data_IF_315475983871
#
_entry.id   IF_315475983871
#
_cell.length_a   1.000
_cell.length_b   1.000
_cell.length_c   1.000
_cell.angle_alpha   90.00
_cell.angle_beta   90.00
_cell.angle_gamma   90.00
#
_symmetry.space_group_name_H-M   'P 1'
#
loop_
_entity.id
_entity.type
_entity.pdbx_description
1 polymer ?
#
# COMPACT_ATOMS: atom_id res chain seq x y z
N UNK A 1 5.23 8.28 -9.45
CA UNK A 1 5.76 9.12 -8.12
C UNK A 1 6.62 7.32 -7.51
N UNK A 2 6.95 7.79 -5.99
CA UNK A 2 7.23 6.53 -5.44
C UNK A 2 7.64 7.61 -4.11
N UNK A 3 6.78 6.78 -2.90
CA UNK A 3 7.26 7.25 -1.49
C UNK A 3 7.66 5.87 -0.94
N UNK A 4 9.05 5.62 -0.85
CA UNK A 4 9.72 4.14 -0.44
C UNK A 4 11.02 4.69 -0.60
N UNK A 5 11.72 3.40 -0.15
CA UNK A 5 13.15 2.82 -1.13
C UNK A 5 13.90 1.34 -1.19
N UNK A 6 14.25 1.48 -2.44
CA UNK A 6 14.78 0.07 -2.56
C UNK A 6 15.62 -0.17 -1.93
N UNK A 7 15.79 -1.07 -1.17
CA UNK A 7 17.40 -1.77 -0.23
C UNK A 7 18.33 -1.99 -1.05
N UNK A 8 19.18 -1.48 -0.67
CA UNK A 8 20.95 -1.60 -1.31
C UNK A 8 20.66 -1.70 -2.89
N UNK A 9 19.64 -0.29 -3.58
CA UNK A 9 19.83 0.23 -4.75
C UNK A 9 20.94 -0.30 -5.68
N UNK A 10 22.42 0.68 -4.76
CA UNK A 10 23.40 0.59 -5.60
C UNK A 10 24.16 -1.09 -5.92
N UNK A 11 23.44 -2.09 -5.63
CA UNK A 11 23.61 -3.35 -5.87
C UNK A 11 23.12 -3.97 -6.81
N UNK A 12 22.04 -3.69 -7.10
CA UNK A 12 21.18 -4.07 -7.93
C UNK A 12 21.23 -3.09 -9.43
N UNK A 13 21.49 -1.65 -9.19
CA UNK A 13 21.43 -0.53 -10.39
C UNK A 13 22.21 -1.14 -11.73
N UNK A 14 23.09 -1.67 -11.55
CA UNK A 14 24.18 -2.43 -12.67
C UNK A 14 22.88 -3.61 -13.21
N UNK A 15 22.38 -4.43 -12.66
CA UNK A 15 21.29 -5.52 -13.07
C UNK A 15 20.12 -4.82 -13.41
N UNK A 16 19.58 -3.69 -13.11
CA UNK A 16 18.30 -3.08 -13.51
C UNK A 16 18.75 -2.85 -14.89
N UNK A 17 19.82 -1.87 -14.76
CA UNK A 17 20.30 -1.30 -16.51
C UNK A 17 20.51 -2.23 -17.56
N UNK A 18 20.94 -3.74 -16.98
CA UNK A 18 21.16 -4.62 -17.55
C UNK A 18 20.30 -5.55 -18.54
N UNK A 19 18.97 -5.26 -17.33
CA UNK A 19 17.25 -5.86 -17.43
C UNK A 19 16.48 -4.89 -18.14
N UNK A 20 16.39 -3.56 -18.69
CA UNK A 20 16.21 -2.91 -19.48
C UNK A 20 16.42 -2.85 -20.53
N UNK A 21 15.70 -2.00 -21.56
CA UNK A 21 15.87 -1.89 -23.31
C UNK A 21 16.30 -0.41 -23.17
N UNK A 22 17.43 0.09 -24.73
CA UNK A 22 18.09 0.92 -24.44
C UNK A 22 17.29 2.17 -24.33
N UNK A 23 15.67 2.37 -24.68
CA UNK A 23 15.42 3.09 -25.04
C UNK A 23 14.90 3.51 -23.37
N UNK A 24 14.98 3.09 -22.10
CA UNK A 24 14.17 3.18 -20.96
C UNK A 24 15.12 3.55 -20.28
N UNK A 25 16.66 3.15 -20.65
CA UNK A 25 17.80 3.36 -20.03
C UNK A 25 17.92 5.00 -20.18
N UNK A 26 17.93 5.26 -21.73
CA UNK A 26 18.11 6.71 -22.07
C UNK A 26 17.28 7.80 -21.69
N UNK A 27 15.74 6.94 -21.08
CA UNK A 27 15.11 8.34 -20.22
C UNK A 27 15.32 8.40 -19.07
N UNK A 28 16.77 7.57 -18.33
CA UNK A 28 16.88 8.14 -17.00
C UNK A 28 17.91 9.08 -17.01
N UNK A 29 17.33 10.87 -16.37
CA UNK A 29 18.39 11.55 -16.39
C UNK A 29 18.94 12.07 -14.40
N UNK A 30 18.37 11.28 -14.02
CA UNK A 30 18.95 11.07 -12.55
C UNK A 30 19.72 10.29 -12.19
N UNK A 31 19.90 9.94 -10.75
CA UNK A 31 20.40 8.31 -10.18
C UNK A 31 19.45 8.21 -8.74
N UNK A 32 17.86 8.34 -8.78
CA UNK A 32 17.41 7.95 -7.97
C UNK A 32 16.86 6.50 -7.84
N UNK A 33 16.55 5.59 -7.02
CA UNK A 33 16.49 4.18 -6.80
C UNK A 33 14.69 4.49 -7.77
N UNK A 34 13.83 5.15 -7.43
CA UNK A 34 12.48 5.68 -8.08
C UNK A 34 12.71 6.03 -9.63
N UNK A 35 13.81 6.57 -10.30
CA UNK A 35 13.75 6.79 -11.02
C UNK A 35 13.39 5.78 -12.55
N UNK A 36 14.75 4.62 -11.84
CA UNK A 36 15.46 3.49 -12.03
C UNK A 36 14.18 2.16 -11.87
N UNK A 37 13.71 2.28 -11.06
CA UNK A 37 12.14 1.32 -10.89
C UNK A 37 11.18 2.07 -12.25
N UNK A 38 11.31 3.35 -12.17
CA UNK A 38 10.03 3.94 -13.61
C UNK A 38 11.03 3.16 -14.65
N UNK A 39 12.19 3.41 -14.94
CA UNK A 39 12.02 2.51 -16.54
C UNK A 39 11.94 1.33 -16.21
N UNK A 40 12.24 0.48 -15.40
CA UNK A 40 11.81 -0.91 -15.05
C UNK A 40 10.50 -1.08 -15.31
N UNK A 41 9.49 0.04 -15.26
CA UNK A 41 7.87 -0.23 -14.82
C UNK A 41 7.75 -0.20 -16.48
N UNK A 42 8.20 0.48 -17.08
CA UNK A 42 8.21 0.68 -18.49
C UNK A 42 8.46 -0.48 -19.66
N UNK A 43 9.95 -0.43 -19.29
CA UNK A 43 10.51 -1.81 -19.52
C UNK A 43 9.27 -2.79 -19.97
N UNK A 44 8.83 -3.49 -18.60
CA UNK A 44 7.64 -4.17 -17.87
C UNK A 44 6.35 -4.15 -19.10
N UNK A 45 5.87 -3.03 -18.90
CA UNK A 45 4.96 -2.35 -19.31
C UNK A 45 4.91 -2.80 -21.39
N UNK A 46 6.06 -2.61 -21.86
CA UNK A 46 6.54 -2.71 -23.42
C UNK A 46 6.62 -4.37 -23.76
N UNK A 47 7.17 -4.89 -22.37
CA UNK A 47 7.62 -6.37 -22.57
C UNK A 47 6.23 -7.38 -22.49
N UNK A 48 4.98 -6.77 -21.69
CA UNK A 48 3.89 -7.43 -21.90
C UNK A 48 2.92 -7.54 -22.93
N UNK A 49 3.58 -6.48 -23.91
CA UNK A 49 2.72 -6.27 -24.75
C UNK A 49 1.38 -5.12 -24.99
N UNK A 50 1.55 -4.42 -23.93
CA UNK A 50 0.12 -4.09 -23.56
C UNK A 50 -0.23 -2.62 -23.94
N UNK A 51 -1.12 -2.39 -24.52
CA UNK A 51 -1.59 -0.68 -24.44
C UNK A 51 -1.69 0.08 -23.07
N UNK A 52 -1.57 1.21 -22.89
CA UNK A 52 -1.48 1.93 -21.48
C UNK A 52 -2.78 1.63 -20.43
N UNK A 53 -3.80 0.35 -21.06
CA UNK A 53 -4.85 0.57 -20.23
C UNK A 53 -4.90 -0.72 -19.59
N UNK A 54 -3.71 -1.75 -19.39
CA UNK A 54 -3.79 -2.09 -17.92
C UNK A 54 -2.18 -2.30 -17.21
N UNK A 55 -2.73 -1.03 -16.20
CA UNK A 55 -1.32 -0.50 -15.53
C UNK A 55 -1.31 -1.51 -14.20
N UNK A 56 -2.05 -2.27 -14.09
CA UNK A 56 -1.84 -3.15 -12.71
C UNK A 56 -0.96 -4.45 -12.60
N UNK A 57 -0.92 -4.97 -13.87
CA UNK A 57 -0.05 -6.06 -14.23
C UNK A 57 1.41 -5.86 -13.98
N UNK A 58 1.56 -4.74 -14.99
CA UNK A 58 2.75 -4.08 -15.11
C UNK A 58 3.51 -3.90 -13.96
N UNK A 59 2.67 -2.98 -12.75
CA UNK A 59 3.26 -2.81 -11.49
C UNK A 59 3.17 -3.95 -10.68
N UNK A 60 2.71 -4.76 -11.00
CA UNK A 60 3.02 -6.51 -10.26
C UNK A 60 4.51 -7.21 -10.49
N UNK A 61 4.39 -7.11 -12.18
CA UNK A 61 5.50 -7.51 -12.89
C UNK A 61 6.52 -6.70 -12.55
N UNK A 62 6.76 -5.36 -12.45
CA UNK A 62 7.60 -4.80 -11.86
C UNK A 62 8.17 -4.94 -10.73
N UNK A 63 7.38 -5.05 -9.68
CA UNK A 63 7.51 -5.38 -8.12
C UNK A 63 8.71 -7.10 -7.91
N UNK A 64 7.50 -7.71 -8.74
CA UNK A 64 8.29 -9.09 -9.17
C UNK A 64 9.76 -9.04 -9.21
N UNK A 65 10.06 -8.49 -10.41
CA UNK A 65 11.63 -7.99 -10.78
C UNK A 65 12.29 -7.32 -9.79
N UNK A 66 12.10 -6.50 -9.23
CA UNK A 66 12.70 -6.15 -8.44
C UNK A 66 13.06 -6.99 -7.13
N UNK A 67 11.59 -7.57 -6.88
CA UNK A 67 12.44 -8.76 -5.81
C UNK A 67 13.41 -10.05 -6.01
N UNK A 68 13.15 -10.44 -7.32
CA UNK A 68 14.01 -11.12 -8.27
C UNK A 68 15.40 -10.79 -8.19
N UNK A 69 16.39 -9.32 -8.39
CA UNK A 69 16.84 -8.67 -8.66
C UNK A 69 17.94 -8.73 -7.07
N UNK A 70 16.71 -8.30 -5.82
CA UNK A 70 17.22 -7.88 -4.70
C UNK A 70 17.43 -9.34 -3.89
N UNK A 71 16.75 -10.56 -4.47
CA UNK A 71 17.23 -11.92 -4.07
C UNK A 71 18.54 -12.21 -4.38
N UNK A 72 18.56 -12.18 -5.48
CA UNK A 72 20.13 -12.50 -6.18
C UNK A 72 21.41 -11.83 -5.74
N UNK A 73 21.28 -10.21 -5.39
CA UNK A 73 21.69 -9.85 -4.61
C UNK A 73 22.17 -10.20 -3.11
N UNK A 74 21.71 -10.86 -2.62
CA UNK A 74 21.42 -11.72 -1.43
C UNK A 74 21.14 -10.27 -0.39
N UNK A 75 20.27 -9.46 -1.16
CA UNK A 75 19.55 -7.93 0.14
C UNK A 75 19.09 -8.77 1.18
N UNK A 76 19.17 -8.73 2.41
CA UNK A 76 18.51 -8.90 3.61
C UNK A 76 17.31 -7.80 4.43
N UNK A 77 17.86 -6.65 3.29
CA UNK A 77 16.85 -5.43 4.21
C UNK A 77 15.71 -5.44 3.17
N UNK A 78 14.57 -5.32 4.02
CA UNK A 78 13.25 -5.03 3.17
C UNK A 78 13.07 -3.34 2.06
N UNK A 79 12.70 -3.85 1.40
CA UNK A 79 12.05 -2.29 0.82
C UNK A 79 10.80 -1.89 0.66
N UNK A 80 10.46 -1.07 0.58
CA UNK A 80 9.56 0.06 1.02
C UNK A 80 9.06 0.51 -0.31
N UNK A 81 8.07 0.61 -1.15
CA UNK A 81 7.84 0.43 -2.65
C UNK A 81 5.85 1.22 -2.52
N UNK A 82 5.55 2.22 -2.33
CA UNK A 82 4.39 2.96 -2.75
C UNK A 82 4.55 3.83 -3.58
N UNK A 83 4.47 2.89 -4.86
CA UNK A 83 4.20 3.03 -6.73
C UNK A 83 3.24 4.30 -6.70
N UNK A 84 2.85 5.00 -7.35
CA UNK A 84 2.01 5.52 -8.13
C UNK A 84 1.99 5.84 -9.17
N UNK A 85 1.44 5.92 -10.38
CA UNK A 85 1.25 5.84 -11.95
C UNK A 85 0.48 6.35 -12.00
N UNK A 86 -0.19 6.83 -13.46
CA UNK A 86 -0.99 7.32 -14.34
C UNK A 86 -0.81 7.45 -15.74
N UNK A 87 -1.73 6.80 -16.74
CA UNK A 87 -1.80 6.81 -18.25
C UNK A 87 -2.52 8.38 -18.58
N UNK A 88 -3.27 9.06 -17.25
CA UNK A 88 -4.00 9.76 -17.40
C UNK A 88 -5.51 10.03 -17.41
N UNK A 89 -6.03 8.52 -17.69
CA UNK A 89 -7.32 7.77 -17.46
C UNK A 89 -7.51 7.26 -16.37
N UNK A 90 -6.69 6.17 -15.76
CA UNK A 90 -6.52 5.28 -14.63
C UNK A 90 -5.55 5.91 -13.39
N UNK A 91 -5.55 5.63 -12.36
CA UNK A 91 -4.09 5.27 -11.59
C UNK A 91 -4.37 4.38 -10.79
N UNK A 92 -2.68 3.74 -10.92
CA UNK A 92 -2.54 2.44 -10.30
C UNK A 92 -1.16 2.90 -9.09
N UNK A 93 -1.92 2.55 -7.96
CA UNK A 93 -1.06 2.71 -6.83
C UNK A 93 -0.45 1.24 -5.96
N UNK A 94 0.69 1.58 -5.52
CA UNK A 94 0.74 0.21 -4.19
C UNK A 94 1.04 0.19 -3.26
N UNK A 95 0.92 -0.18 -2.01
CA UNK A 95 1.58 -0.04 -0.75
C UNK A 95 2.04 -1.68 -0.63
N UNK A 96 3.41 -1.43 -0.39
CA UNK A 96 3.96 -3.17 -0.32
C UNK A 96 5.44 -2.86 -0.10
N UNK A 97 5.83 -4.00 0.92
CA UNK A 97 6.81 -3.86 1.85
C UNK A 97 7.55 -5.57 1.35
N UNK A 98 8.71 -5.66 0.67
CA UNK A 98 9.40 -7.07 0.63
C UNK A 98 9.51 -7.67 1.76
N UNK A 99 8.75 -7.37 3.12
CA UNK A 99 8.93 -8.33 4.00
C UNK A 99 7.52 -9.39 4.78
N UNK A 100 7.73 -10.19 5.18
CA UNK A 100 6.19 -11.18 5.65
C UNK A 100 5.72 -10.21 7.30
N UNK A 101 6.90 -9.17 7.99
CA UNK A 101 6.98 -9.53 9.46
C UNK A 101 6.50 -7.86 9.23
N UNK A 102 7.35 -7.37 8.43
CA UNK A 102 7.45 -5.56 8.64
C UNK A 102 6.21 -5.04 8.09
N UNK A 103 5.91 -3.85 8.32
CA UNK A 103 4.64 -2.79 7.89
C UNK A 103 5.52 -2.18 6.88
N UNK A 104 3.96 -1.49 5.58
CA UNK A 104 4.43 -0.83 4.62
C UNK A 104 4.14 0.18 4.74
N UNK A 105 4.92 1.55 4.60
CA UNK A 105 4.97 3.27 4.43
C UNK A 105 3.16 3.25 4.26
N UNK A 106 2.96 3.91 5.14
CA UNK A 106 1.54 4.47 5.15
C UNK A 106 0.64 5.01 3.43
N UNK A 107 -0.35 4.30 3.25
CA UNK A 107 -0.96 5.11 2.17
C UNK A 107 -2.53 4.78 2.65
N UNK A 108 -2.90 6.33 2.28
CA UNK A 108 -4.94 6.54 1.85
C UNK A 108 -5.17 6.34 1.34
N UNK A 109 -6.73 6.36 0.72
CA UNK A 109 -7.68 7.27 0.12
C UNK A 109 -8.89 6.98 0.70
N UNK A 110 -9.27 8.38 0.19
CA UNK A 110 -10.42 9.29 0.17
C UNK A 110 -11.00 9.16 -0.89
N UNK A 111 -12.63 8.95 -0.85
CA UNK A 111 -13.46 9.02 -2.18
C UNK A 111 -14.78 9.83 -1.92
N UNK A 112 -15.51 10.55 -2.42
CA UNK A 112 -16.35 11.16 -2.42
C UNK A 112 -16.81 11.98 -3.50
N UNK A 113 -17.82 13.41 -3.29
CA UNK A 113 -18.28 14.10 -4.38
C UNK A 113 -17.43 15.52 -4.81
N UNK A 114 -16.90 16.04 -3.78
CA UNK A 114 -16.46 17.07 -3.59
C UNK A 114 -15.11 17.54 -2.18
N UNK A 115 -14.21 17.74 -2.91
CA UNK A 115 -13.36 17.95 -1.42
C UNK A 115 -13.20 19.70 -1.54
N UNK A 116 -13.75 20.22 -0.16
CA UNK A 116 -13.54 21.95 0.17
C UNK A 116 -13.10 22.07 0.94
N UNK A 117 -12.92 23.53 1.63
CA UNK A 117 -13.02 23.98 2.63
C UNK A 117 -14.37 24.53 3.56
N UNK A 118 -14.63 24.06 4.33
CA UNK A 118 -15.87 24.03 5.27
C UNK A 118 -15.70 25.05 6.52
N UNK A 119 -14.68 25.39 6.78
CA UNK A 119 -14.13 26.81 7.76
C UNK A 119 -12.88 27.29 6.89
N UNK A 120 -13.00 28.48 7.18
CA UNK A 120 -11.70 29.27 6.78
C UNK A 120 -10.93 28.65 7.77
N UNK A 121 -9.48 28.90 7.47
CA UNK A 121 -8.26 28.14 7.84
C UNK A 121 -7.60 27.14 7.58
N UNK A 122 -7.92 26.63 6.62
CA UNK A 122 -7.18 25.56 6.03
C UNK A 122 -8.46 24.07 6.79
N UNK A 123 -9.18 24.05 6.93
CA UNK A 123 -10.28 23.32 7.42
C UNK A 123 -11.30 22.17 6.05
N UNK A 124 -10.36 21.10 5.95
CA UNK A 124 -10.90 21.13 4.60
C UNK A 124 -11.91 19.38 5.17
N UNK A 125 -12.82 19.03 4.35
CA UNK A 125 -12.92 17.64 4.29
C UNK A 125 -13.81 17.36 3.01
N UNK A 126 -14.11 15.86 2.81
CA UNK A 126 -14.54 15.31 1.66
C UNK A 126 -16.12 15.12 1.95
N UNK A 127 -16.83 15.79 0.76
CA UNK A 127 -18.42 16.08 1.29
C UNK A 127 -18.42 14.21 0.23
N UNK A 128 -19.79 14.07 0.67
CA UNK A 128 -20.24 12.27 -0.17
C UNK A 128 -21.83 12.71 -0.34
N UNK A 129 -21.82 13.56 -1.24
CA UNK A 129 -23.79 13.80 -1.25
C UNK A 129 -24.58 12.82 -1.72
N UNK A 130 -23.62 12.46 -2.77
CA UNK A 130 -24.50 11.38 -3.33
C UNK A 130 -23.74 9.89 -3.25
N UNK A 131 -24.44 8.61 -3.69
CA UNK A 131 -23.82 7.28 -4.28
C UNK A 131 -22.54 7.54 -5.22
N UNK A 132 -22.46 8.84 -5.93
CA UNK A 132 -21.19 8.87 -7.24
C UNK A 132 -19.90 8.92 -6.07
N UNK A 133 -18.64 8.90 -6.62
CA UNK A 133 -17.42 9.10 -6.38
C UNK A 133 -16.15 9.85 -7.39
N UNK A 134 -16.82 11.25 -7.66
CA UNK A 134 -16.61 12.05 -8.70
C UNK A 134 -15.17 12.23 -8.55
N UNK A 135 -14.54 12.00 -6.69
CA UNK A 135 -13.42 12.83 -6.93
C UNK A 135 -12.49 11.15 -5.83
N UNK A 136 -11.62 10.36 -6.15
CA UNK A 136 -10.37 10.02 -5.42
C UNK A 136 -9.13 10.71 -5.24
N UNK A 137 -8.85 10.79 -3.61
CA UNK A 137 -7.83 11.32 -3.19
C UNK A 137 -6.60 10.28 -2.56
N UNK A 138 -5.84 9.89 -3.09
CA UNK A 138 -5.07 9.27 -2.44
C UNK A 138 -3.28 10.04 -1.74
N UNK A 139 -3.10 9.77 -0.29
CA UNK A 139 -1.69 10.20 0.08
C UNK A 139 -1.28 9.53 1.28
N UNK A 140 -0.04 9.73 1.72
CA UNK A 140 0.29 9.23 2.43
C UNK A 140 0.22 9.38 3.97
N UNK A 141 -0.83 10.62 3.77
CA UNK A 141 -1.55 10.59 5.21
C UNK A 141 -2.67 11.34 5.25
N UNK A 142 -3.71 11.04 6.28
CA UNK A 142 -4.99 11.92 5.98
C UNK A 142 -4.45 13.21 6.03
N UNK A 143 -5.73 14.24 4.84
CA UNK A 143 -5.01 15.74 5.15
C UNK A 143 -6.21 16.59 5.79
N UNK A 144 -7.36 15.33 5.82
CA UNK A 144 -7.82 16.20 7.02
C UNK A 144 -8.13 15.65 8.24
N UNK A 145 -8.84 16.92 9.72
CA UNK A 145 -9.02 16.62 10.76
C UNK A 145 -9.94 15.17 10.92
N UNK A 146 -10.94 15.16 10.02
CA UNK A 146 -11.85 14.19 9.81
C UNK A 146 -11.59 12.75 9.01
N UNK A 147 -10.30 12.15 9.96
CA UNK A 147 -9.89 10.72 9.64
C UNK A 147 -10.53 9.67 9.12
N UNK A 148 -11.80 10.07 9.61
CA UNK A 148 -13.02 8.86 9.03
C UNK A 148 -13.21 8.85 7.76
N UNK A 149 -12.87 9.97 7.10
CA UNK A 149 -13.17 10.10 5.98
C UNK A 149 -11.88 9.20 4.74
N UNK A 150 -11.24 8.85 5.56
CA UNK A 150 -10.17 8.47 4.97
C UNK A 150 -10.33 6.85 4.97
N UNK A 151 -9.74 6.42 4.29
CA UNK A 151 -9.81 4.28 4.55
C UNK A 151 -8.30 3.98 4.34
N UNK A 152 -7.49 3.63 4.77
CA UNK A 152 -6.15 2.90 4.74
C UNK A 152 -6.07 1.76 3.40
N UNK A 153 -4.98 1.58 3.00
CA UNK A 153 -4.81 1.18 2.04
C UNK A 153 -3.99 -0.25 2.17
N UNK A 154 -4.10 -1.34 2.83
CA UNK A 154 -3.78 -2.25 3.32
C UNK A 154 -2.42 -3.05 2.57
N UNK A 155 -1.59 -3.07 3.58
CA UNK A 155 -0.04 -3.79 3.40
C UNK A 155 -0.42 -4.55 2.48
N UNK A 156 0.98 -4.98 1.15
CA UNK A 156 0.77 -5.33 0.07
C UNK A 156 -0.86 -5.57 -0.36
N UNK A 157 -0.98 -4.56 -1.27
CA UNK A 157 -2.06 -4.47 -1.49
C UNK A 157 -1.62 -2.77 -2.93
N UNK A 158 -2.37 -3.54 -4.54
CA UNK A 158 -2.72 -2.62 -5.08
C UNK A 158 -3.89 -1.92 -5.23
N UNK A 159 -4.25 -0.69 -5.32
CA UNK A 159 -5.05 0.26 -5.08
C UNK A 159 -5.00 0.63 -7.11
N UNK A 160 -6.25 0.17 -7.75
CA UNK A 160 -6.63 0.92 -9.23
C UNK A 160 -8.11 1.65 -8.72
N UNK A 161 -7.32 2.92 -9.64
CA UNK A 161 -8.45 4.05 -9.89
C UNK A 161 -8.77 4.43 -11.30
N UNK A 162 -10.13 3.76 -11.86
CA UNK A 162 -10.52 4.26 -13.05
C UNK A 162 -12.35 4.82 -13.13
N UNK A 163 -11.78 6.04 -13.47
CA UNK A 163 -13.16 6.67 -13.33
C UNK A 163 -13.48 7.06 -11.67
N UNK A 164 -15.09 6.34 -11.52
CA UNK A 164 -15.17 6.66 -10.23
C UNK A 164 -14.89 5.03 -9.57
N UNK A 165 -14.58 4.32 -10.16
CA UNK A 165 -14.53 2.65 -9.90
C UNK A 165 -12.71 3.15 -8.65
N UNK A 166 -12.89 2.55 -7.22
CA UNK A 166 -11.42 1.92 -6.70
C UNK A 166 -11.88 0.67 -6.50
N UNK A 167 -10.84 0.00 -6.87
CA UNK A 167 -10.68 -1.40 -6.30
C UNK A 167 -9.01 -1.92 -5.71
N UNK A 168 -9.46 -2.46 -5.06
CA UNK A 168 -8.38 -2.69 -3.34
C UNK A 168 -8.13 -4.48 -3.95
N UNK A 169 -6.63 -4.97 -4.27
CA UNK A 169 -6.12 -6.47 -4.59
C UNK A 169 -5.28 -7.03 -3.86
N UNK A 170 -5.24 -7.67 -3.06
CA UNK A 170 -4.16 -7.96 -2.51
C UNK A 170 -2.51 -8.45 -3.16
N UNK A 171 -1.71 -8.37 -3.06
CA UNK A 171 -0.42 -9.00 -3.63
C UNK A 171 0.07 -9.86 -2.99
N UNK A 172 -0.48 -10.85 -3.81
CA UNK A 172 -0.25 -12.44 -3.43
C UNK A 172 1.32 -12.73 -4.07
N UNK A 173 2.27 -12.91 -2.90
CA UNK A 173 3.27 -13.37 -3.29
C UNK A 173 3.95 -14.30 -1.61
N UNK A 174 5.71 -14.33 -2.13
CA UNK A 174 6.12 -14.79 -0.72
C UNK A 174 5.82 -14.02 0.45
N UNK A 175 5.85 -12.61 0.04
CA UNK A 175 5.44 -11.39 1.51
C UNK A 175 3.82 -11.40 1.83
N UNK A 176 3.00 -12.26 1.20
CA UNK A 176 1.83 -11.97 1.62
C UNK A 176 1.73 -12.81 2.66
N UNK A 177 0.39 -12.05 3.72
CA UNK A 177 -0.07 -12.19 4.88
C UNK A 177 -1.24 -13.36 4.92
N UNK A 178 -1.61 -14.14 5.08
CA UNK A 178 -2.77 -14.71 4.84
C UNK A 178 -3.62 -14.56 6.47
N UNK A 179 -3.23 -15.08 7.34
CA UNK A 179 -3.86 -14.21 8.67
C UNK A 179 -4.11 -12.83 8.39
N UNK A 180 -5.26 -12.38 7.99
CA UNK A 180 -5.76 -10.94 8.44
C UNK A 180 -5.65 -10.00 9.67
N UNK A 181 -5.18 -10.46 10.73
CA UNK A 181 -4.82 -10.42 12.11
C UNK A 181 -3.47 -10.60 12.52
N UNK A 182 -2.62 -11.03 11.55
CA UNK A 182 -1.59 -10.91 11.80
C UNK A 182 -0.98 -9.56 11.63
N UNK A 183 -0.32 -8.44 12.94
CA UNK A 183 0.10 -7.25 13.31
C UNK A 183 1.70 -7.89 12.63
N UNK A 184 2.19 -6.83 11.76
CA UNK A 184 3.36 -6.51 11.28
C UNK A 184 4.00 -5.07 12.13
N UNK A 185 5.19 -5.58 12.11
CA UNK A 185 5.97 -4.34 12.87
C UNK A 185 6.13 -3.09 12.31
N UNK A 186 5.75 -2.03 12.62
CA UNK A 186 6.27 -0.52 12.34
C UNK A 186 7.73 -0.29 12.62
N UNK A 187 8.45 -1.02 13.42
CA UNK A 187 9.70 -0.22 13.38
C UNK A 187 10.68 -0.12 12.43
N UNK A 188 10.87 -1.09 11.38
CA UNK A 188 11.53 -0.68 9.97
C UNK A 188 10.89 0.36 9.27
N UNK A 189 9.61 1.20 9.16
CA UNK A 189 8.98 1.97 8.64
C UNK A 189 9.67 3.55 9.38
N UNK A 190 9.16 3.02 10.34
CA UNK A 190 10.12 4.00 11.41
C UNK A 190 11.27 4.54 11.52
N UNK A 191 11.92 3.42 11.39
CA UNK A 191 13.79 3.75 11.22
C UNK A 191 13.88 4.58 9.88
N UNK A 192 12.89 4.55 9.02
CA UNK A 192 13.31 5.28 7.21
C UNK A 192 12.44 6.58 7.59
N UNK A 193 12.09 6.73 8.56
CA UNK A 193 11.43 8.41 9.15
C UNK A 193 10.33 8.74 8.11
N UNK A 194 9.76 6.92 7.89
CA UNK A 194 8.17 6.98 7.19
C UNK A 194 7.28 6.65 8.51
N UNK A 195 6.03 6.60 8.17
CA UNK A 195 4.93 6.68 8.80
C UNK A 195 4.27 5.02 8.50
N UNK A 196 4.07 4.52 9.88
CA UNK A 196 3.15 3.24 9.68
C UNK A 196 2.13 3.17 9.91
N UNK A 197 1.00 2.16 9.44
CA UNK A 197 -0.28 2.50 10.22
C UNK A 197 -0.24 3.02 11.43
N UNK A 198 -1.21 3.92 12.12
CA UNK A 198 -1.70 3.70 13.32
C UNK A 198 -1.89 2.71 13.61
N UNK A 199 -1.34 1.99 14.85
CA UNK A 199 -2.01 0.40 15.66
C UNK A 199 -3.65 1.46 16.30
N UNK A 200 -4.53 0.57 15.56
CA UNK A 200 -5.85 0.99 16.23
C UNK A 200 -5.85 -0.21 17.74
N UNK A 201 -5.63 -0.04 18.63
CA UNK A 201 -5.62 -0.75 19.30
C UNK A 201 -6.57 -2.05 19.70
N UNK A 202 -6.56 -2.78 19.34
CA UNK A 202 -7.37 -3.93 19.47
C UNK A 202 -7.79 -4.43 20.88
N UNK A 203 -9.60 -3.50 21.06
CA UNK A 203 -9.48 -3.79 22.96
C UNK A 203 -9.92 -5.16 23.43
N UNK A 204 -8.64 -5.53 23.96
CA UNK A 204 -8.67 -6.49 24.48
C UNK A 204 -9.75 -7.22 24.94
N UNK A 205 -10.00 -8.49 24.42
CA UNK A 205 -11.71 -9.35 24.40
C UNK A 205 -11.32 -9.71 25.88
N UNK A 206 -12.05 -9.27 26.45
CA UNK A 206 -12.60 -10.04 28.23
C UNK A 206 -13.47 -11.00 27.67
N UNK A 207 -12.24 -12.06 28.08
CA UNK A 207 -12.71 -13.31 28.36
C UNK A 207 -13.73 -13.73 29.52
N UNK A 208 -14.87 -13.25 29.27
CA UNK A 208 -16.21 -13.52 30.56
C UNK A 208 -16.30 -15.10 30.16
N UNK A 209 -15.31 -15.75 31.34
CA UNK A 209 -15.41 -16.61 31.83
C UNK A 209 -16.30 -17.03 32.87
N UNK A 210 -17.44 -16.84 32.25
CA UNK A 210 -18.60 -16.96 33.71
C UNK A 210 -18.40 -18.36 34.10
N UNK A 211 -17.90 -18.19 35.95
CA UNK A 211 -18.32 -19.25 36.48
C UNK A 211 -19.54 -19.92 36.22
N UNK A 212 -19.96 -21.02 36.31
CA UNK A 212 -21.37 -21.73 36.87
C UNK A 212 -21.69 -21.34 38.12
N UNK A 213 -22.70 -20.93 38.25
CA UNK A 213 -23.22 -20.75 39.63
C UNK A 213 -23.77 -21.96 40.24
N UNK A 214 -23.26 -22.47 41.59
CA UNK A 214 -24.28 -23.39 42.05
C UNK A 214 -25.22 -23.34 42.91
N UNK A 215 -26.25 -24.05 41.77
CA UNK A 215 -27.62 -24.40 42.73
C UNK A 215 -27.59 -25.18 43.93
N UNK A 216 -28.25 -24.22 44.21
CA UNK A 216 -28.16 -24.49 45.98
C UNK A 216 -29.92 -25.38 46.01
N UNK A 217 -29.29 -26.22 45.99
CA UNK A 217 -30.73 -27.60 46.30
C UNK A 217 -31.28 -27.27 47.85
N UNK A 218 -32.28 -26.41 47.78
CA UNK A 218 -33.47 -26.79 48.62
C UNK A 218 -34.82 -26.49 48.47
N UNK A 219 -35.88 -27.86 49.07
CA UNK A 219 -37.24 -28.02 49.29
C UNK A 219 -37.07 -29.55 48.79
N UNK A 220 -38.35 -29.70 48.92
CA UNK A 220 -38.82 -30.07 50.38
C UNK A 220 -39.62 -31.76 50.18
N UNK A 221 -39.43 -31.91 51.22
CA UNK A 221 -40.53 -33.57 51.60
C UNK A 221 -42.05 -33.39 51.50
N UNK A 222 -42.86 -34.19 51.21
CA UNK A 222 -44.33 -34.66 50.77
C UNK A 222 -45.05 -34.24 49.94
#
# INVERSE_FOLDING_TARGET
MHNGHIANFKKIKRAIVNAIRDEYFLMVEGSTDSEWAFALFLDTLHSLGYSPKSPPEAMLGTIRRLNELLDEAGTGEPSLLNFAATDGHSVVCTRYVCSRTDEAASLYFSSGTRFHEYKEGGFYRMERHDRGQDLVMVASEPLTFERGDWVTVPTNSILTINKQTVLIHPIIDKYYQQNPAYSRSAAFVESKGMVAEPIVPSKPVKNDTKKPSAMNGKDASY
#
